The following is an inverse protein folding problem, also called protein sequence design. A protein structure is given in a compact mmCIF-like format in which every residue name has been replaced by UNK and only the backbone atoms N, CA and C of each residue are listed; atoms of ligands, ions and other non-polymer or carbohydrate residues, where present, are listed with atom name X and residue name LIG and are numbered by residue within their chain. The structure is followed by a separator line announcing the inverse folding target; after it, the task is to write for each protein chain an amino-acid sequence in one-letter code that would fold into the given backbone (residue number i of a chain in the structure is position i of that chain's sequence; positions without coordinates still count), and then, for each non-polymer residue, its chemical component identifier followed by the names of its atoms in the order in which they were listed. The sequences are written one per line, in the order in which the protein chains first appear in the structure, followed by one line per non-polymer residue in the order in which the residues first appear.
data_IF_557704493975
#
_entry.id   IF_557704493975
#
_cell.length_a   1.000
_cell.length_b   1.000
_cell.length_c   1.000
_cell.angle_alpha   90.00
_cell.angle_beta   90.00
_cell.angle_gamma   90.00
#
_symmetry.space_group_name_H-M   'P 1'
#
loop_
_entity.id
_entity.type
_entity.pdbx_description
1 polymer ?
#
# COMPACT_ATOMS: atom_id res chain seq x y z
N UNK A 1 -52.44 28.83 -22.91
CA UNK A 1 -51.77 28.25 -23.66
C UNK A 1 -50.38 29.29 -24.64
N UNK A 2 -49.44 29.80 -23.88
CA UNK A 2 -48.40 29.78 -24.59
C UNK A 2 -47.89 28.40 -25.52
N UNK A 3 -47.56 28.78 -26.94
CA UNK A 3 -47.05 27.53 -28.01
C UNK A 3 -45.80 27.93 -27.49
N UNK A 4 -45.33 26.97 -27.06
CA UNK A 4 -43.77 26.99 -27.24
C UNK A 4 -43.10 26.93 -28.76
N UNK A 5 -42.83 27.87 -29.01
CA UNK A 5 -42.66 27.71 -31.12
C UNK A 5 -40.73 26.94 -30.78
N UNK A 6 -40.44 26.36 -30.01
CA UNK A 6 -39.82 24.97 -30.07
C UNK A 6 -39.79 23.85 -30.57
N UNK A 7 -39.22 23.38 -31.52
CA UNK A 7 -39.72 21.84 -32.08
C UNK A 7 -39.22 20.89 -30.77
N UNK A 8 -39.85 20.30 -30.33
CA UNK A 8 -39.92 19.47 -29.34
C UNK A 8 -40.20 18.04 -30.17
N UNK A 9 -39.45 16.89 -29.55
CA UNK A 9 -39.38 16.03 -30.77
C UNK A 9 -40.02 14.88 -29.54
N UNK A 10 -40.40 13.85 -29.69
CA UNK A 10 -40.86 12.35 -28.79
C UNK A 10 -39.92 11.57 -27.97
N UNK A 11 -39.96 11.25 -26.64
CA UNK A 11 -39.04 10.72 -26.00
C UNK A 11 -38.52 9.54 -27.08
N UNK A 12 -38.82 8.65 -27.71
CA UNK A 12 -37.96 6.98 -28.18
C UNK A 12 -37.36 8.33 -28.86
N UNK A 13 -37.46 9.42 -29.72
CA UNK A 13 -36.32 10.15 -30.56
C UNK A 13 -35.59 10.66 -30.24
N UNK A 14 -35.91 11.37 -29.06
CA UNK A 14 -34.65 12.11 -28.10
C UNK A 14 -34.04 10.89 -27.74
N UNK A 15 -34.14 9.94 -27.47
CA UNK A 15 -33.27 8.77 -26.64
C UNK A 15 -32.66 8.63 -27.08
N UNK A 16 -32.95 8.21 -28.73
CA UNK A 16 -32.14 7.62 -29.97
C UNK A 16 -31.37 9.05 -30.04
N UNK A 17 -31.70 10.15 -30.21
CA UNK A 17 -29.93 11.42 -30.48
C UNK A 17 -29.60 11.27 -29.45
N UNK A 18 -29.92 10.85 -28.06
CA UNK A 18 -28.78 11.47 -26.89
C UNK A 18 -27.66 10.11 -26.87
N UNK A 19 -27.86 8.56 -27.49
CA UNK A 19 -27.97 7.66 -27.46
C UNK A 19 -28.48 7.21 -25.85
N UNK A 20 -29.62 6.97 -25.20
CA UNK A 20 -29.86 6.79 -23.81
C UNK A 20 -31.42 5.81 -24.59
N UNK A 21 -31.98 5.08 -23.72
CA UNK A 21 -33.10 4.85 -23.94
C UNK A 21 -34.19 5.43 -22.70
N UNK A 22 -35.71 5.03 -23.20
CA UNK A 22 -37.40 5.76 -22.71
C UNK A 22 -37.01 5.33 -21.20
N UNK A 23 -36.72 4.29 -20.34
CA UNK A 23 -36.58 4.04 -19.37
C UNK A 23 -35.10 5.20 -18.45
N UNK A 24 -34.58 5.51 -18.72
CA UNK A 24 -33.40 6.31 -18.66
C UNK A 24 -33.94 8.22 -18.47
N UNK A 25 -34.81 8.55 -18.81
CA UNK A 25 -35.33 9.73 -19.00
C UNK A 25 -36.66 9.65 -18.32
N UNK A 26 -37.12 8.57 -18.04
CA UNK A 26 -38.53 8.24 -16.68
C UNK A 26 -38.13 8.46 -15.95
N UNK A 27 -36.69 8.09 -15.40
CA UNK A 27 -36.30 7.79 -14.18
C UNK A 27 -35.86 9.00 -13.82
N UNK A 28 -34.83 9.90 -14.44
CA UNK A 28 -34.41 11.05 -14.63
C UNK A 28 -35.42 12.35 -14.03
N UNK A 29 -36.33 11.96 -15.34
CA UNK A 29 -37.96 12.94 -15.06
C UNK A 29 -38.32 12.44 -13.11
N UNK A 30 -38.80 11.47 -12.92
CA UNK A 30 -39.10 11.01 -11.64
C UNK A 30 -38.32 11.45 -10.45
N UNK A 31 -37.31 11.26 -10.58
CA UNK A 31 -36.19 11.95 -9.67
C UNK A 31 -35.86 13.63 -9.94
N UNK A 32 -36.70 14.42 -10.46
CA UNK A 32 -36.17 15.86 -10.96
C UNK A 32 -35.39 16.10 -11.30
N UNK A 33 -33.97 14.95 -11.87
CA UNK A 33 -32.88 15.63 -12.42
C UNK A 33 -32.56 16.09 -14.07
N UNK A 34 -33.80 15.72 -14.82
CA UNK A 34 -34.02 16.17 -16.08
C UNK A 34 -35.46 15.58 -16.44
N UNK A 35 -36.62 16.85 -16.74
CA UNK A 35 -37.74 17.13 -16.96
C UNK A 35 -38.40 17.25 -18.10
N UNK A 36 -39.12 16.88 -18.84
CA UNK A 36 -39.62 16.58 -20.28
C UNK A 36 -39.77 18.38 -20.47
N UNK A 37 -39.99 19.15 -21.50
CA UNK A 37 -39.86 20.66 -21.95
C UNK A 37 -42.17 20.50 -21.92
N UNK A 38 -42.37 19.32 -22.21
CA UNK A 38 -43.68 19.50 -21.78
C UNK A 38 -44.57 17.52 -22.46
N UNK A 39 -45.63 17.85 -21.24
CA UNK A 39 -45.93 16.39 -21.47
C UNK A 39 -47.42 17.15 -21.51
N UNK A 40 -48.43 16.18 -22.99
CA UNK A 40 -49.44 16.76 -23.33
C UNK A 40 -50.60 16.04 -22.41
N UNK A 41 -51.62 16.31 -22.75
CA UNK A 41 -52.91 15.85 -21.74
C UNK A 41 -53.12 13.99 -22.07
N UNK A 42 -52.66 13.54 -22.22
CA UNK A 42 -52.41 12.02 -22.43
C UNK A 42 -51.29 11.54 -22.30
N UNK A 43 -50.43 12.42 -21.41
CA UNK A 43 -49.71 11.92 -20.54
C UNK A 43 -48.06 11.39 -21.58
N UNK A 44 -47.68 11.86 -22.55
CA UNK A 44 -46.92 11.69 -23.51
C UNK A 44 -45.60 12.84 -23.26
N UNK A 45 -44.60 12.66 -23.05
CA UNK A 45 -43.35 13.68 -22.95
C UNK A 45 -42.80 13.98 -24.14
N UNK A 46 -42.41 15.58 -23.71
CA UNK A 46 -41.87 16.13 -25.67
C UNK A 46 -40.40 16.70 -24.84
N UNK A 47 -39.37 16.35 -25.44
CA UNK A 47 -38.14 17.48 -25.31
C UNK A 47 -37.61 18.24 -26.46
N UNK A 48 -36.99 19.53 -25.92
CA UNK A 48 -36.87 19.86 -26.91
C UNK A 48 -35.40 19.99 -27.44
N UNK A 49 -34.72 20.11 -28.45
CA UNK A 49 -33.66 20.05 -29.23
C UNK A 49 -32.04 20.60 -28.14
N UNK A 50 -32.93 22.27 -27.76
CA UNK A 50 -31.92 22.66 -26.57
C UNK A 50 -31.88 21.85 -25.11
N UNK A 51 -32.42 20.68 -24.74
CA UNK A 51 -32.67 19.94 -23.75
C UNK A 51 -31.21 18.90 -23.97
N UNK A 52 -30.47 18.31 -25.33
CA UNK A 52 -29.51 17.37 -25.55
C UNK A 52 -28.30 18.60 -24.97
N UNK A 53 -27.96 19.23 -24.80
CA UNK A 53 -26.49 19.79 -23.96
C UNK A 53 -26.85 19.84 -22.36
N UNK A 54 -28.30 19.65 -22.02
CA UNK A 54 -28.56 19.68 -20.77
C UNK A 54 -27.74 18.25 -20.81
N UNK A 55 -28.49 16.94 -21.12
CA UNK A 55 -28.51 15.68 -21.38
C UNK A 55 -27.02 15.09 -21.07
N UNK A 56 -26.41 16.10 -21.98
CA UNK A 56 -25.12 15.14 -22.24
C UNK A 56 -24.20 15.97 -21.46
N UNK A 57 -24.37 16.81 -20.34
CA UNK A 57 -23.59 17.68 -19.49
C UNK A 57 -23.40 16.40 -18.33
N UNK A 58 -25.42 16.24 -18.14
CA UNK A 58 -25.77 14.89 -17.02
C UNK A 58 -24.61 13.57 -17.60
N UNK A 59 -24.66 13.39 -18.88
CA UNK A 59 -24.19 11.94 -19.65
C UNK A 59 -22.44 11.96 -18.75
N UNK A 60 -21.70 13.50 -19.46
CA UNK A 60 -20.30 13.47 -18.79
C UNK A 60 -20.19 13.13 -17.23
N UNK A 61 -21.18 14.06 -16.66
CA UNK A 61 -20.43 14.37 -14.79
C UNK A 61 -21.07 12.91 -14.28
N UNK A 62 -21.92 11.62 -14.85
CA UNK A 62 -22.39 10.52 -14.75
C UNK A 62 -21.00 9.68 -14.89
N UNK A 63 -20.51 9.70 -16.15
CA UNK A 63 -19.22 8.96 -16.72
C UNK A 63 -17.94 9.32 -15.76
N UNK A 64 -17.93 10.55 -15.00
CA UNK A 64 -16.94 11.22 -14.01
C UNK A 64 -17.07 10.31 -13.12
N UNK A 65 -18.17 9.34 -12.68
CA UNK A 65 -18.29 8.57 -11.21
C UNK A 65 -18.93 9.81 -10.22
N UNK A 66 -19.92 10.86 -10.83
CA UNK A 66 -20.78 11.74 -9.65
C UNK A 66 -22.23 11.26 -9.72
N UNK A 67 -22.71 11.20 -8.21
CA UNK A 67 -23.92 10.86 -8.06
C UNK A 67 -25.15 11.69 -8.47
N UNK A 68 -25.94 10.92 -9.08
CA UNK A 68 -27.02 11.74 -9.63
C UNK A 68 -27.51 12.99 -9.20
N UNK A 69 -27.20 12.63 -7.54
CA UNK A 69 -28.07 13.75 -6.77
C UNK A 69 -27.21 15.58 -6.96
N UNK A 70 -25.60 15.08 -6.78
CA UNK A 70 -24.85 16.48 -6.99
C UNK A 70 -24.92 16.95 -8.22
N UNK A 71 -25.18 15.83 -9.18
CA UNK A 71 -25.66 16.50 -10.73
C UNK A 71 -26.78 17.19 -10.48
N UNK A 72 -27.99 16.70 -9.81
CA UNK A 72 -29.07 17.74 -9.67
C UNK A 72 -28.85 19.01 -9.26
N UNK A 73 -27.86 18.75 -8.08
CA UNK A 73 -28.22 20.91 -7.29
C UNK A 73 -27.29 21.06 -8.04
N UNK A 74 -26.43 20.52 -9.47
CA UNK A 74 -25.69 21.48 -10.43
C UNK A 74 -25.99 22.17 -11.21
N UNK A 75 -27.42 20.50 -11.68
CA UNK A 75 -28.19 21.00 -13.06
C UNK A 75 -29.06 22.45 -12.67
N UNK A 76 -29.53 22.40 -11.27
CA UNK A 76 -30.53 23.68 -10.80
C UNK A 76 -29.68 24.37 -10.37
N UNK A 77 -28.01 24.95 -10.23
CA UNK A 77 -27.87 25.97 -10.30
C UNK A 77 -26.62 25.92 -10.87
N UNK A 78 -26.69 25.69 -12.28
CA UNK A 78 -25.33 26.13 -13.00
C UNK A 78 -24.40 27.06 -13.09
N UNK A 79 -23.44 27.65 -12.59
CA UNK A 79 -22.09 28.99 -12.70
C UNK A 79 -21.15 28.07 -13.07
N UNK A 80 -19.94 28.39 -13.36
CA UNK A 80 -18.57 28.45 -14.05
C UNK A 80 -18.25 27.94 -12.54
N UNK A 81 -18.24 28.79 -11.55
CA UNK A 81 -17.68 28.50 -10.05
C UNK A 81 -18.15 27.31 -9.86
N UNK A 82 -20.10 26.74 -9.80
CA UNK A 82 -20.38 25.62 -9.02
C UNK A 82 -19.54 24.17 -9.68
N UNK A 83 -19.48 24.19 -11.28
CA UNK A 83 -19.04 23.65 -11.70
C UNK A 83 -17.36 23.01 -11.76
N UNK A 84 -16.56 23.94 -11.20
CA UNK A 84 -15.23 24.08 -10.76
C UNK A 84 -15.02 23.27 -9.51
N UNK A 85 -16.11 23.76 -8.56
CA UNK A 85 -16.33 23.14 -7.74
C UNK A 85 -16.29 21.57 -7.32
N UNK A 86 -17.37 21.47 -8.04
CA UNK A 86 -17.37 19.42 -8.34
C UNK A 86 -16.48 19.08 -9.30
N UNK A 87 -16.11 19.52 -10.24
CA UNK A 87 -14.76 19.29 -11.44
C UNK A 87 -13.61 18.78 -9.91
N UNK A 88 -13.34 19.83 -9.38
CA UNK A 88 -12.11 19.48 -8.35
C UNK A 88 -12.49 18.78 -6.96
N UNK A 89 -13.86 18.86 -6.42
CA UNK A 89 -14.18 17.40 -5.41
C UNK A 89 -13.99 16.09 -5.91
N UNK A 90 -14.37 15.66 -6.98
CA UNK A 90 -14.34 14.96 -7.83
C UNK A 90 -12.83 14.42 -8.58
N UNK A 91 -11.71 15.07 -8.79
CA UNK A 91 -10.49 14.79 -8.48
C UNK A 91 -9.74 14.36 -7.22
N UNK A 92 -10.13 15.21 -6.18
CA UNK A 92 -9.44 15.01 -5.46
C UNK A 92 -10.35 13.14 -4.76
N UNK A 93 -11.11 13.15 -4.95
CA UNK A 93 -11.46 11.44 -4.98
C UNK A 93 -10.75 10.41 -6.04
N UNK A 94 -10.49 10.50 -7.15
CA UNK A 94 -9.49 9.79 -7.58
C UNK A 94 -8.61 10.23 -7.47
N UNK A 95 -7.85 11.09 -7.18
CA UNK A 95 -6.56 11.02 -6.61
C UNK A 95 -6.33 10.07 -5.20
N UNK A 96 -7.28 10.32 -4.57
CA UNK A 96 -7.42 8.98 -3.23
C UNK A 96 -7.68 8.23 -3.25
N UNK A 97 -8.26 7.48 -4.33
CA UNK A 97 -8.99 6.10 -5.06
C UNK A 97 -7.45 5.53 -5.86
N UNK A 98 -6.60 6.48 -6.48
CA UNK A 98 -5.28 6.34 -7.36
C UNK A 98 -4.78 5.87 -5.82
N UNK A 99 -4.45 6.68 -5.19
CA UNK A 99 -2.98 6.52 -3.73
C UNK A 99 -3.14 5.25 -3.17
N UNK A 100 -4.71 4.74 -3.18
CA UNK A 100 -5.30 3.88 -2.30
C UNK A 100 -4.67 2.52 -3.20
N UNK A 101 -5.06 2.45 -4.55
CA UNK A 101 -5.05 1.46 -5.49
C UNK A 101 -3.27 1.26 -5.44
N UNK A 102 -2.44 2.45 -5.77
CA UNK A 102 -1.36 2.02 -5.79
C UNK A 102 -0.37 1.35 -4.46
N UNK A 103 -0.75 1.53 -3.04
CA UNK A 103 -0.58 0.95 -2.13
C UNK A 103 -1.14 -0.37 -2.07
N UNK A 104 -2.36 -0.58 -2.34
CA UNK A 104 -2.59 -2.00 -2.50
C UNK A 104 -1.94 -3.03 -3.77
N UNK A 105 -1.14 -2.44 -5.04
CA UNK A 105 -0.42 -2.91 -5.50
C UNK A 105 0.66 -3.46 -4.98
N UNK A 106 1.40 -2.60 -4.62
CA UNK A 106 2.78 -2.48 -3.84
C UNK A 106 2.68 -3.04 -2.74
N UNK A 107 1.72 -3.89 -1.66
CA UNK A 107 1.81 -4.52 -0.86
C UNK A 107 1.40 -5.99 -1.70
N UNK A 108 0.95 -6.19 -2.67
CA UNK A 108 0.53 -7.37 -3.11
C UNK A 108 2.25 -7.76 -3.83
N UNK A 109 2.48 -6.95 -4.63
CA UNK A 109 3.81 -7.02 -5.44
C UNK A 109 4.92 -7.29 -4.22
N UNK A 110 5.18 -6.65 -2.78
CA UNK A 110 5.92 -7.11 -1.99
C UNK A 110 5.63 -8.66 -1.16
N UNK A 111 4.36 -8.69 -1.09
CA UNK A 111 4.14 -10.56 -0.71
C UNK A 111 4.35 -11.28 -2.29
N UNK A 112 4.27 -10.98 -3.24
CA UNK A 112 4.36 -12.17 -4.34
C UNK A 112 6.18 -12.23 -4.39
N UNK A 113 7.00 -11.28 -4.07
CA UNK A 113 8.29 -11.50 -3.85
C UNK A 113 8.92 -12.40 -2.28
N UNK A 114 8.27 -11.93 -1.54
CA UNK A 114 8.15 -12.88 -0.12
C UNK A 114 8.23 -14.40 -0.88
N UNK A 115 6.89 -14.67 -0.81
CA UNK A 115 6.60 -16.57 -1.69
C UNK A 115 7.54 -16.70 -2.82
N UNK A 116 8.07 -15.73 -4.00
CA UNK A 116 8.54 -16.37 -4.51
C UNK A 116 10.37 -16.43 -4.29
N UNK A 117 10.85 -15.63 -3.20
CA UNK A 117 12.09 -15.74 -2.35
C UNK A 117 11.87 -17.07 -1.49
N UNK A 118 10.88 -17.50 -0.74
CA UNK A 118 10.52 -18.68 0.13
C UNK A 118 10.99 -19.45 -0.78
N UNK A 119 10.42 -19.60 -2.08
CA UNK A 119 10.04 -21.14 -3.01
C UNK A 119 11.65 -21.72 -3.24
N UNK A 120 12.75 -20.56 -3.42
CA UNK A 120 14.34 -20.75 -3.60
C UNK A 120 14.72 -21.09 -2.23
N UNK A 121 14.04 -21.51 -1.31
CA UNK A 121 14.86 -21.51 0.26
C UNK A 121 13.99 -22.80 0.22
N UNK A 122 13.11 -23.31 -0.15
CA UNK A 122 11.84 -24.82 -0.05
C UNK A 122 12.79 -26.06 0.62
N UNK A 123 13.94 -26.29 0.30
CA UNK A 123 14.30 -27.56 0.09
C UNK A 123 15.53 -27.40 2.01
N UNK A 124 15.28 -26.03 2.63
CA UNK A 124 15.92 -25.90 3.56
C UNK A 124 15.39 -26.26 4.91
N UNK A 125 15.82 -27.81 5.55
CA UNK A 125 15.60 -28.16 6.75
C UNK A 125 15.36 -27.51 8.03
N UNK A 126 16.68 -26.96 8.20
CA UNK A 126 16.91 -26.33 9.35
C UNK A 126 17.49 -24.92 9.15
N UNK A 127 18.69 -25.18 8.75
CA UNK A 127 19.77 -23.57 8.53
C UNK A 127 20.20 -23.95 6.96
N UNK A 128 20.47 -23.00 6.45
CA UNK A 128 20.99 -23.01 5.14
C UNK A 128 22.44 -22.87 5.02
N UNK A 129 23.47 -23.00 4.47
CA UNK A 129 24.64 -22.19 4.22
C UNK A 129 25.06 -21.14 4.26
N UNK A 130 26.17 -20.64 4.71
CA UNK A 130 26.02 -19.10 4.39
C UNK A 130 26.35 -18.89 3.10
N UNK A 131 25.55 -17.50 2.74
CA UNK A 131 25.33 -16.95 1.74
C UNK A 131 26.05 -16.01 1.32
N UNK A 132 26.74 -15.45 0.24
CA UNK A 132 26.82 -13.82 0.17
C UNK A 132 26.39 -13.47 -0.64
N UNK A 133 25.58 -12.52 -0.42
CA UNK A 133 24.48 -11.67 -0.85
C UNK A 133 24.75 -10.13 -0.92
N UNK A 134 24.31 -9.60 -2.61
CA UNK A 134 24.31 -8.48 -3.01
C UNK A 134 23.21 -7.79 -2.95
N UNK A 135 23.16 -6.60 -2.29
CA UNK A 135 21.96 -5.90 -2.13
C UNK A 135 22.71 -4.42 -2.48
N UNK A 136 21.87 -4.39 -4.29
CA UNK A 136 22.62 -3.28 -5.00
C UNK A 136 21.75 -1.82 -4.68
N UNK A 137 20.72 -2.03 -3.33
CA UNK A 137 20.21 -0.63 -3.24
C UNK A 137 20.15 -0.18 -2.07
N UNK A 138 20.07 0.92 -1.12
CA UNK A 138 19.70 1.07 0.55
C UNK A 138 18.42 0.62 1.04
N UNK A 139 18.01 -0.13 2.14
CA UNK A 139 16.78 -0.13 2.06
C UNK A 139 15.97 1.08 3.32
N UNK A 140 15.18 1.99 3.22
CA UNK A 140 14.86 2.46 4.57
C UNK A 140 13.96 1.70 5.64
N UNK A 141 14.05 1.78 6.89
CA UNK A 141 13.66 1.04 7.67
C UNK A 141 13.30 1.67 9.15
N UNK A 142 11.25 1.73 9.62
CA UNK A 142 10.95 2.16 10.11
C UNK A 142 11.50 1.35 11.26
N UNK A 143 11.74 1.84 12.47
CA UNK A 143 12.29 1.58 13.78
C UNK A 143 11.41 1.55 14.95
N UNK A 144 11.31 0.55 15.81
CA UNK A 144 10.83 0.76 17.07
C UNK A 144 11.80 1.86 17.91
N UNK A 145 10.86 1.95 18.99
CA UNK A 145 11.68 2.48 20.33
C UNK A 145 13.10 1.88 20.56
N UNK A 146 13.88 2.20 21.09
CA UNK A 146 15.26 1.30 21.52
C UNK A 146 14.81 -0.03 22.33
N UNK A 147 15.19 -0.92 21.89
CA UNK A 147 15.43 -2.50 23.07
C UNK A 147 16.66 -1.71 23.67
N UNK A 148 17.74 -2.74 23.62
CA UNK A 148 18.73 -3.15 23.78
C UNK A 148 18.86 -3.62 25.73
N UNK A 149 17.55 -4.84 25.34
CA UNK A 149 17.36 -5.91 26.31
C UNK A 149 17.09 -6.84 25.80
N UNK A 150 17.19 -7.81 26.73
CA UNK A 150 16.25 -9.19 26.50
C UNK A 150 15.19 -9.67 27.36
N UNK A 151 14.84 -8.81 28.68
CA UNK A 151 13.67 -8.38 28.66
C UNK A 151 12.22 -8.80 27.95
N UNK A 152 11.71 -10.11 28.08
CA UNK A 152 10.92 -10.02 27.21
C UNK A 152 9.25 -9.91 27.37
N UNK A 153 8.96 -9.22 28.38
CA UNK A 153 7.90 -8.17 28.65
C UNK A 153 7.82 -6.84 28.05
N UNK A 154 8.97 -6.22 28.27
CA UNK A 154 9.56 -5.35 27.05
C UNK A 154 9.53 -5.24 25.79
N UNK A 155 10.51 -6.45 25.00
CA UNK A 155 10.59 -6.82 24.22
C UNK A 155 8.94 -6.70 23.08
N UNK A 156 7.62 -8.06 24.08
CA UNK A 156 6.83 -8.32 23.62
C UNK A 156 5.66 -6.62 23.31
N UNK A 157 6.20 -5.65 24.51
CA UNK A 157 5.33 -4.36 24.44
C UNK A 157 5.77 -3.51 23.31
N UNK A 158 6.87 -3.50 23.37
CA UNK A 158 7.63 -2.37 22.07
C UNK A 158 7.17 -3.36 20.23
N UNK A 159 7.18 -4.51 20.56
CA UNK A 159 7.03 -4.90 19.25
C UNK A 159 5.10 -4.54 18.87
N UNK A 160 4.50 -4.96 20.10
CA UNK A 160 3.01 -4.37 19.83
C UNK A 160 2.90 -3.11 18.93
N UNK A 161 3.63 -1.60 20.22
CA UNK A 161 3.38 -0.83 19.76
C UNK A 161 4.14 -0.37 18.05
N UNK A 162 5.75 -1.15 17.56
CA UNK A 162 6.23 -0.72 16.64
C UNK A 162 4.56 -1.58 15.45
N UNK A 163 4.23 -2.83 15.82
CA UNK A 163 3.23 -3.26 14.58
C UNK A 163 1.81 -2.47 14.49
N UNK A 164 1.53 -2.18 15.54
CA UNK A 164 0.52 -1.08 15.78
C UNK A 164 0.85 0.49 15.51
N UNK A 165 1.96 0.59 15.38
CA UNK A 165 2.22 2.23 14.41
C UNK A 165 1.98 2.00 13.17
N UNK A 166 3.09 0.97 12.65
CA UNK A 166 3.06 0.67 11.44
C UNK A 166 1.67 0.42 10.35
N UNK A 167 0.84 -0.67 11.40
CA UNK A 167 -0.23 -0.84 10.94
C UNK A 167 -1.32 0.42 10.16
N UNK A 168 -1.77 1.49 11.34
CA UNK A 168 -2.01 2.56 11.53
C UNK A 168 -1.75 3.19 10.53
N UNK A 169 -0.45 3.54 10.74
CA UNK A 169 -0.01 4.58 9.58
C UNK A 169 0.41 3.86 8.45
N UNK A 170 -0.23 2.87 7.99
CA UNK A 170 0.26 1.98 6.90
C UNK A 170 1.98 1.96 6.21
N UNK A 171 2.65 2.04 6.91
CA UNK A 171 3.96 2.33 6.73
C UNK A 171 4.76 0.83 6.31
N UNK A 172 4.45 0.04 6.36
CA UNK A 172 5.05 -2.21 6.34
C UNK A 172 4.80 -2.25 4.72
N UNK A 173 4.20 -1.45 3.92
CA UNK A 173 4.02 -1.83 2.61
C UNK A 173 4.24 -3.18 2.05
N UNK A 174 3.55 -4.16 2.91
CA UNK A 174 3.63 -5.24 2.55
C UNK A 174 4.43 -6.25 4.07
N UNK A 175 5.28 -5.64 3.52
CA UNK A 175 6.82 -6.68 4.53
C UNK A 175 6.31 -6.95 6.23
N UNK A 176 6.48 -7.68 6.01
CA UNK A 176 6.49 -8.31 7.93
C UNK A 176 7.72 -7.08 8.82
N UNK A 177 7.37 -7.70 9.70
CA UNK A 177 8.57 -6.54 10.70
C UNK A 177 9.79 -7.61 11.08
N UNK A 178 10.91 -7.13 11.64
CA UNK A 178 11.73 -7.90 11.79
C UNK A 178 12.66 -7.01 12.91
N UNK A 179 14.03 -7.99 13.17
CA UNK A 179 14.10 -7.24 14.80
C UNK A 179 15.98 -7.10 13.70
N UNK A 180 16.87 -6.14 14.84
CA UNK A 180 18.12 -5.93 14.75
C UNK A 180 19.23 -6.64 15.82
N UNK A 181 19.58 -7.41 15.84
CA UNK A 181 20.55 -7.26 17.27
C UNK A 181 21.95 -6.46 16.86
N UNK A 182 22.35 -6.52 18.19
CA UNK A 182 23.89 -5.35 18.06
C UNK A 182 24.72 -6.33 17.86
N UNK A 183 25.84 -6.05 16.73
CA UNK A 183 26.95 -7.24 16.73
C UNK A 183 27.92 -7.45 17.95
N UNK A 184 28.21 -6.25 18.54
CA UNK A 184 28.60 -6.54 20.01
C UNK A 184 28.28 -7.48 21.13
N UNK A 185 27.27 -7.24 21.44
CA UNK A 185 26.64 -8.13 22.25
C UNK A 185 26.84 -9.38 21.80
N UNK A 186 26.52 -9.75 20.08
CA UNK A 186 26.53 -10.91 20.06
C UNK A 186 28.08 -11.61 20.04
N UNK A 187 29.29 -10.66 19.90
CA UNK A 187 30.36 -11.72 19.89
C UNK A 187 31.10 -11.56 20.97
N UNK A 188 30.18 -11.12 22.01
CA UNK A 188 30.10 -11.04 23.65
C UNK A 188 29.39 -12.44 24.13
N UNK A 189 28.64 -13.09 22.79
CA UNK A 189 27.80 -14.36 23.51
C UNK A 189 25.94 -13.88 23.80
N UNK A 190 26.20 -12.46 24.05
CA UNK A 190 24.43 -12.59 24.05
C UNK A 190 23.38 -12.38 23.01
N UNK A 191 23.16 -13.09 22.75
CA UNK A 191 21.85 -13.46 21.28
C UNK A 191 20.77 -13.54 21.71
N UNK A 192 20.37 -12.91 22.86
CA UNK A 192 18.86 -12.79 23.55
C UNK A 192 18.55 -11.21 23.59
N UNK A 193 19.48 -10.09 23.57
CA UNK A 193 19.84 -8.92 23.32
C UNK A 193 19.11 -8.53 21.81
N UNK A 194 17.58 -7.72 21.93
CA UNK A 194 17.37 -6.74 21.17
C UNK A 194 17.80 -5.32 21.05
N UNK A 195 18.26 -4.67 19.64
CA UNK A 195 18.52 -3.46 19.56
C UNK A 195 17.10 -2.55 19.34
N UNK A 196 16.37 -3.12 18.49
CA UNK A 196 15.07 -2.64 17.54
C UNK A 196 14.62 -3.11 16.83
N UNK A 197 13.18 -3.66 17.17
CA UNK A 197 12.35 -3.84 15.50
C UNK A 197 12.39 -2.65 14.54
N UNK A 198 11.98 -3.54 13.70
CA UNK A 198 12.02 -2.77 12.15
C UNK A 198 10.95 -3.49 11.46
N UNK A 199 10.27 -2.05 10.36
CA UNK A 199 9.82 -2.51 9.26
C UNK A 199 10.37 -2.07 8.06
N UNK A 200 10.29 -2.64 6.67
CA UNK A 200 10.62 -2.02 5.61
C UNK A 200 9.10 -1.21 5.16
N UNK A 201 10.00 -0.18 4.67
CA UNK A 201 9.28 0.90 3.61
C UNK A 201 9.71 1.25 2.46
N UNK A 202 8.61 1.71 1.52
CA UNK A 202 8.40 2.24 0.38
C UNK A 202 8.62 3.51 0.09
N UNK A 203 8.41 4.41 1.52
CA UNK A 203 8.00 6.07 1.29
C UNK A 203 9.58 6.13 1.41
N UNK A 204 9.43 7.66 0.90
CA UNK A 204 10.30 8.38 1.40
C UNK A 204 10.88 8.94 2.73
N UNK A 205 12.14 9.48 3.09
CA UNK A 205 11.75 9.83 4.81
C UNK A 205 11.25 11.23 4.60
N UNK A 206 10.88 11.87 4.02
CA UNK A 206 9.90 13.15 3.95
C UNK A 206 8.58 12.37 4.26
N UNK A 207 7.84 11.43 3.60
CA UNK A 207 6.75 11.30 3.34
C UNK A 207 6.01 10.33 5.04
N UNK A 208 7.20 10.37 6.03
CA UNK A 208 6.82 9.39 7.07
C UNK A 208 6.35 10.53 8.31
N UNK A 209 5.41 9.88 8.99
CA UNK A 209 5.02 10.83 10.50
C UNK A 209 6.34 11.72 11.10
N UNK A 210 5.92 12.79 11.41
CA UNK A 210 6.60 13.27 12.03
C UNK A 210 7.47 12.27 13.15
N UNK A 211 8.65 13.01 13.36
CA UNK A 211 9.31 11.82 14.74
C UNK A 211 9.68 10.44 14.34
N UNK A 212 9.20 9.62 13.75
CA UNK A 212 9.58 8.50 13.34
C UNK A 212 10.89 7.88 13.10
N UNK A 213 11.37 7.55 14.19
CA UNK A 213 12.83 6.72 13.71
C UNK A 213 13.05 5.99 12.76
N UNK A 214 14.30 6.30 11.88
CA UNK A 214 14.23 5.28 10.92
C UNK A 214 16.46 4.81 10.61
N UNK A 215 16.24 3.80 10.00
CA UNK A 215 17.18 3.31 10.06
C UNK A 215 17.61 3.46 8.41
N UNK A 216 18.87 3.47 7.70
CA UNK A 216 19.32 3.11 6.48
C UNK A 216 20.22 1.81 6.44
N UNK A 217 19.52 0.85 6.66
CA UNK A 217 20.26 -0.38 5.64
C UNK A 217 20.89 -0.15 4.59
N UNK A 218 22.35 -0.02 4.75
CA UNK A 218 23.36 0.13 3.57
C UNK A 218 23.38 -1.35 2.24
N UNK A 219 23.48 -0.72 1.29
CA UNK A 219 23.63 -1.38 -0.01
C UNK A 219 24.93 -2.11 0.02
N UNK A 220 25.69 -3.28 0.02
CA UNK A 220 27.12 -3.95 -0.28
C UNK A 220 26.34 -5.01 -0.05
N UNK A 221 27.71 -6.20 0.60
CA UNK A 221 27.80 -7.63 0.74
C UNK A 221 27.26 -7.60 1.81
N UNK A 222 25.99 -8.76 1.77
CA UNK A 222 26.04 -9.18 3.17
C UNK A 222 26.07 -11.06 3.28
N UNK A 223 26.80 -11.48 4.18
CA UNK A 223 26.67 -12.74 5.02
C UNK A 223 25.22 -12.91 5.02
N UNK A 224 24.55 -14.20 4.35
CA UNK A 224 23.24 -14.47 5.07
C UNK A 224 22.79 -16.22 5.04
N UNK A 225 21.90 -16.18 6.17
CA UNK A 225 21.77 -17.53 6.38
C UNK A 225 19.89 -17.72 6.25
N UNK A 226 19.57 -18.47 6.08
CA UNK A 226 18.08 -18.30 6.03
C UNK A 226 17.47 -20.13 7.33
N UNK A 227 16.86 -19.54 8.13
CA UNK A 227 16.22 -20.35 9.36
C UNK A 227 15.05 -20.77 8.72
N UNK A 228 14.74 -22.06 9.00
CA UNK A 228 13.40 -22.74 8.63
C UNK A 228 13.23 -23.41 10.64
N UNK A 229 11.75 -23.12 10.32
CA UNK A 229 11.63 -23.17 11.58
C UNK A 229 11.24 -22.17 12.68
N UNK A 230 11.34 -22.05 14.13
CA UNK A 230 11.36 -21.27 15.26
C UNK A 230 12.25 -19.87 15.15
N UNK A 231 11.78 -18.61 14.73
CA UNK A 231 12.18 -17.46 15.08
C UNK A 231 13.38 -17.16 16.02
N UNK A 232 13.22 -17.86 17.25
CA UNK A 232 13.61 -17.25 18.31
C UNK A 232 15.08 -18.14 18.19
N UNK A 233 15.27 -19.04 17.69
CA UNK A 233 16.31 -20.26 17.71
C UNK A 233 17.63 -19.85 16.55
N UNK A 234 17.68 -18.63 16.59
CA UNK A 234 18.31 -17.64 16.02
C UNK A 234 20.23 -17.92 15.99
N UNK A 235 20.67 -18.36 17.32
CA UNK A 235 21.87 -18.45 18.04
C UNK A 235 22.99 -19.05 16.86
N UNK A 236 22.48 -20.14 16.37
CA UNK A 236 23.59 -20.85 15.50
C UNK A 236 23.74 -19.95 14.49
N UNK A 237 22.91 -19.71 14.17
CA UNK A 237 22.68 -18.54 12.38
C UNK A 237 23.74 -16.95 12.80
N UNK A 238 23.32 -16.70 13.67
CA UNK A 238 24.33 -15.34 14.46
C UNK A 238 25.61 -15.75 14.35
N UNK A 239 25.92 -17.05 14.98
CA UNK A 239 27.39 -17.89 15.12
C UNK A 239 28.22 -18.04 13.85
N UNK A 240 27.54 -18.67 13.03
CA UNK A 240 28.07 -18.45 11.67
C UNK A 240 28.29 -17.75 10.67
N UNK A 241 27.38 -16.69 10.89
CA UNK A 241 27.50 -15.39 10.17
C UNK A 241 28.81 -14.77 10.94
N UNK A 242 28.65 -14.57 12.18
CA UNK A 242 30.44 -14.05 12.39
C UNK A 242 31.57 -14.70 12.39
N UNK A 243 31.35 -16.24 12.63
CA UNK A 243 32.84 -17.25 12.27
C UNK A 243 32.83 -16.47 10.61
N UNK A 244 31.72 -16.82 9.56
CA UNK A 244 32.32 -16.27 7.88
C UNK A 244 33.09 -14.93 8.06
N UNK A 245 32.69 -14.22 8.89
CA UNK A 245 32.79 -12.92 8.83
C UNK A 245 34.32 -12.56 8.62
N UNK A 246 34.81 -13.48 10.52
CA UNK A 246 35.85 -13.45 10.97
C UNK A 246 37.02 -14.47 10.29
N UNK A 247 36.27 -15.49 9.13
CA UNK A 247 37.17 -16.56 8.79
C UNK A 247 37.85 -15.78 7.16
N UNK A 248 36.74 -15.43 6.56
CA UNK A 248 36.68 -14.63 5.40
C UNK A 248 37.57 -12.80 5.21
N UNK A 249 38.48 -12.52 6.94
CA UNK A 249 38.66 -11.01 6.75
C UNK A 249 37.59 -9.97 6.42
N UNK A 250 35.79 -9.95 6.92
CA UNK A 250 35.52 -9.28 6.74
C UNK A 250 35.38 -8.23 7.66
N UNK A 251 35.25 -7.22 8.05
CA UNK A 251 34.72 -6.18 8.45
C UNK A 251 33.09 -6.52 9.18
N UNK A 252 32.19 -6.77 10.11
CA UNK A 252 30.83 -6.91 10.35
C UNK A 252 30.44 -5.31 10.46
N UNK A 253 29.26 -5.28 9.94
CA UNK A 253 28.32 -4.40 10.36
C UNK A 253 27.94 -4.41 11.58
N UNK A 254 27.11 -3.25 12.15
CA UNK A 254 26.66 -2.96 13.44
C UNK A 254 25.37 -3.72 14.21
N UNK A 255 24.95 -4.32 13.12
CA UNK A 255 23.44 -5.05 13.60
C UNK A 255 23.78 -5.88 12.53
N UNK A 256 23.23 -7.33 13.03
CA UNK A 256 22.59 -8.41 12.47
C UNK A 256 21.26 -8.30 12.14
N UNK A 257 20.29 -8.78 11.21
CA UNK A 257 19.08 -8.12 10.66
C UNK A 257 18.28 -9.37 10.98
N UNK A 258 17.48 -9.74 11.42
CA UNK A 258 16.29 -11.13 11.49
C UNK A 258 14.74 -10.69 10.85
N UNK A 259 14.50 -11.03 9.12
CA UNK A 259 13.40 -10.49 8.43
C UNK A 259 12.80 -11.93 7.96
N UNK A 260 12.00 -11.64 8.68
CA UNK A 260 10.98 -12.85 8.45
C UNK A 260 10.70 -12.83 6.71
N UNK A 261 10.30 -14.02 6.11
CA UNK A 261 10.31 -14.26 4.85
C UNK A 261 9.05 -14.75 4.37
N UNK A 262 8.55 -15.92 5.85
CA UNK A 262 7.42 -16.53 5.42
C UNK A 262 6.96 -16.79 6.77
N UNK A 263 6.14 -15.95 7.58
CA UNK A 263 5.87 -16.32 8.88
C UNK A 263 4.35 -16.17 8.67
N UNK A 264 3.84 -14.62 8.55
CA UNK A 264 2.23 -15.14 8.04
C UNK A 264 1.73 -16.04 7.46
N UNK A 265 2.48 -16.04 6.41
CA UNK A 265 2.06 -16.87 5.11
C UNK A 265 1.57 -18.42 5.65
N UNK A 266 2.41 -18.96 6.06
CA UNK A 266 2.30 -20.74 6.76
C UNK A 266 1.22 -20.39 7.81
N UNK A 267 0.53 -21.56 7.73
CA UNK A 267 -0.19 -22.21 8.86
C UNK A 267 0.40 -22.69 10.21
N UNK A 268 1.93 -22.91 9.97
CA UNK A 268 2.56 -23.61 10.96
C UNK A 268 3.73 -23.31 10.91
N UNK A 269 4.49 -23.20 12.20
CA UNK A 269 5.41 -22.42 12.80
C UNK A 269 7.09 -23.14 12.16
N UNK A 270 6.83 -24.64 12.06
CA UNK A 270 8.19 -25.58 11.39
C UNK A 270 8.15 -25.38 9.62
N UNK A 271 7.05 -24.10 9.30
CA UNK A 271 7.33 -23.75 7.62
C UNK A 271 7.44 -22.47 7.53
N UNK A 272 7.88 -21.86 8.80
CA UNK A 272 8.42 -19.83 8.91
C UNK A 272 9.74 -20.33 8.71
N UNK A 273 9.89 -19.13 7.75
CA UNK A 273 11.52 -18.95 6.74
C UNK A 273 12.06 -17.27 7.46
N UNK A 274 12.85 -17.68 8.16
CA UNK A 274 13.45 -16.08 8.54
C UNK A 274 14.97 -16.01 7.65
N UNK A 275 14.85 -14.73 7.23
CA UNK A 275 16.49 -14.63 7.05
C UNK A 275 17.60 -13.79 7.60
N UNK A 276 18.58 -14.28 7.93
CA UNK A 276 19.54 -13.62 8.99
C UNK A 276 20.45 -13.36 8.34
N UNK A 277 20.86 -11.81 8.42
CA UNK A 277 21.79 -11.31 7.41
C UNK A 277 22.91 -10.41 8.62
N UNK A 278 24.23 -10.27 7.90
CA UNK A 278 25.03 -9.48 8.82
C UNK A 278 25.62 -8.56 7.47
N UNK A 279 25.64 -7.12 7.38
CA UNK A 279 26.53 -6.56 6.69
C UNK A 279 28.21 -6.63 6.69
N UNK A 280 28.92 -6.82 5.64
CA UNK A 280 30.06 -7.58 5.53
C UNK A 280 31.26 -6.14 4.84
N UNK A 281 31.50 -5.44 5.53
CA UNK A 281 32.61 -4.29 5.29
C UNK A 281 33.78 -5.18 4.17
N UNK A 282 34.39 -4.62 3.17
CA UNK A 282 35.85 -5.09 3.36
C UNK A 282 36.99 -4.34 4.29
N UNK A 283 37.50 -5.57 5.45
CA UNK A 283 38.66 -4.54 5.85
C UNK A 283 39.44 -3.62 5.00
N UNK A 284 39.57 -1.59 5.36
CA UNK A 284 40.32 -1.49 4.78
C UNK A 284 41.86 -2.11 5.48
N UNK A 285 42.81 -2.43 4.28
CA UNK A 285 44.15 -2.81 4.86
C UNK A 285 45.07 -0.97 5.02
N UNK A 286 45.04 -1.64 6.50
CA UNK A 286 45.94 -0.31 7.35
C UNK A 286 47.15 -0.67 6.34
#
# INVERSE_FOLDING_TARGET
MQKLDIPCIKTGEFAALCGTNKRTLFHYDEIGLFSPALTDEKGYRYYSENQCDVFFTITCLKELGMPLKKIKDYIDNRSPDSLERLLLTQQEKVEAELAQLRRIRTVIETKLSLVRQARDFQDVQCLSPVLLEEQTKKELLVLSSPLYTSDHDKIFSVLCSHIGLCSREHLNCGHPYGAMLPTPALQEGDYETYAYFFTKTSFSVDALPPDTQVHIKPAGSYAAVYLRGDYYRSEEACRRLLAFAGENGLSPGSFVYKEAVLDELSADEEHYLTRISLFCGKKERQ
#
